data_IF_010029823211
#
_entry.id   IF_010029823211
#
_cell.length_a   1.000
_cell.length_b   1.000
_cell.length_c   1.000
_cell.angle_alpha   90.00
_cell.angle_beta   90.00
_cell.angle_gamma   90.00
#
_symmetry.space_group_name_H-M   'P 1'
#
loop_
_entity.id
_entity.type
_entity.pdbx_description
1 polymer ?
#
# COMPACT_ATOMS: atom_id res chain seq x y z
N UNK A 1 14.67 -1.67 6.20
CA UNK A 1 15.22 -1.68 4.93
C UNK A 1 16.22 -2.03 4.61
N UNK A 2 17.50 -2.25 5.20
CA UNK A 2 18.74 -2.89 4.80
C UNK A 2 18.53 -4.28 4.69
N UNK A 3 17.83 -5.11 5.82
CA UNK A 3 17.98 -6.42 6.48
C UNK A 3 16.86 -6.74 4.51
N UNK A 4 15.83 -6.16 4.41
CA UNK A 4 15.00 -6.24 3.11
C UNK A 4 15.93 -6.35 1.80
N UNK A 5 16.52 -5.38 1.49
CA UNK A 5 17.35 -4.96 0.42
C UNK A 5 18.11 -6.18 0.90
N UNK A 6 18.95 -7.05 1.62
CA UNK A 6 20.13 -8.14 1.70
C UNK A 6 19.32 -9.14 1.02
N UNK A 7 17.81 -9.62 1.10
CA UNK A 7 17.24 -10.52 0.29
C UNK A 7 16.28 -10.40 -0.63
N UNK A 8 16.57 -9.39 -1.33
CA UNK A 8 16.30 -9.28 -2.31
C UNK A 8 14.82 -8.06 -2.65
N UNK A 9 14.40 -7.80 -1.69
CA UNK A 9 13.41 -6.83 -1.73
C UNK A 9 13.45 -5.71 -2.77
N UNK A 10 12.50 -5.45 -3.64
CA UNK A 10 12.59 -3.86 -4.38
C UNK A 10 11.34 -3.15 -3.88
N UNK A 11 10.70 -3.35 -3.88
CA UNK A 11 9.08 -2.99 -3.90
C UNK A 11 9.31 -2.49 -2.13
N UNK A 12 8.73 -1.26 -2.34
CA UNK A 12 8.91 -0.58 -0.56
C UNK A 12 7.37 0.22 -0.34
N UNK A 13 6.56 -0.27 0.75
CA UNK A 13 5.68 0.77 0.84
C UNK A 13 5.67 1.52 2.15
N UNK A 14 4.97 2.85 2.24
CA UNK A 14 5.67 3.95 2.95
C UNK A 14 4.49 4.82 3.04
N UNK A 15 4.30 5.85 3.87
CA UNK A 15 2.68 7.05 4.21
C UNK A 15 3.60 8.08 5.07
N UNK A 16 2.80 9.21 4.13
CA UNK A 16 3.38 10.16 5.67
C UNK A 16 3.10 10.39 7.06
N UNK A 17 1.76 9.50 7.17
CA UNK A 17 1.39 8.89 8.76
C UNK A 17 2.43 8.64 9.23
N UNK A 18 3.55 7.41 8.57
CA UNK A 18 4.72 6.65 9.33
C UNK A 18 5.84 8.02 9.94
N UNK A 19 5.70 9.02 9.23
CA UNK A 19 6.55 10.47 9.74
C UNK A 19 8.33 9.74 8.95
N UNK A 20 8.51 8.95 8.89
CA UNK A 20 10.03 8.23 8.34
C UNK A 20 10.13 8.27 7.03
N UNK A 21 9.51 8.69 6.42
CA UNK A 21 9.81 8.77 4.67
C UNK A 21 11.08 9.21 4.35
N UNK A 22 12.31 10.30 5.04
CA UNK A 22 13.54 10.71 4.93
C UNK A 22 14.46 9.08 5.05
N UNK A 23 14.04 8.31 6.02
CA UNK A 23 14.55 7.73 6.61
C UNK A 23 14.81 6.22 5.69
N UNK A 24 13.57 6.17 5.05
CA UNK A 24 13.14 5.13 3.93
C UNK A 24 14.37 5.75 3.00
N UNK A 25 14.07 6.82 2.50
CA UNK A 25 14.56 7.33 1.17
C UNK A 25 16.30 7.81 0.93
N UNK A 26 16.73 7.47 2.50
CA UNK A 26 18.00 7.38 2.87
C UNK A 26 18.75 6.42 3.12
N UNK A 27 17.92 4.92 3.26
CA UNK A 27 18.06 3.47 3.08
C UNK A 27 17.99 3.08 1.70
N UNK A 28 17.36 3.89 1.42
CA UNK A 28 17.26 2.93 -0.39
C UNK A 28 18.10 3.53 -0.82
N UNK A 29 18.28 4.77 -1.27
CA UNK A 29 20.01 5.58 -1.73
C UNK A 29 21.20 4.76 -1.29
N UNK A 30 20.92 4.45 0.07
CA UNK A 30 22.34 4.15 0.65
C UNK A 30 22.75 2.81 0.10
N UNK A 31 21.43 1.83 -0.29
CA UNK A 31 21.12 0.08 -0.78
C UNK A 31 22.04 -0.09 -1.57
N UNK A 32 22.60 1.10 -3.08
CA UNK A 32 23.32 1.00 -3.94
C UNK A 32 22.21 0.37 -5.15
N UNK A 33 20.99 0.09 -4.94
CA UNK A 33 20.27 -0.62 -6.07
C UNK A 33 20.13 0.78 -6.99
N UNK A 34 20.25 0.46 -8.17
CA UNK A 34 19.27 1.21 -9.49
C UNK A 34 18.29 1.91 -9.11
N UNK A 35 17.74 3.12 -9.10
CA UNK A 35 16.37 3.72 -8.97
C UNK A 35 15.48 2.95 -9.54
N UNK A 36 15.63 2.92 -10.84
CA UNK A 36 14.61 1.89 -12.09
C UNK A 36 14.52 0.66 -11.50
N UNK A 37 15.21 -0.32 -10.88
CA UNK A 37 14.99 -1.28 -10.23
C UNK A 37 13.90 -1.15 -8.66
N UNK A 38 13.73 -0.24 -8.08
CA UNK A 38 13.08 0.11 -7.19
C UNK A 38 11.36 0.39 -7.34
N UNK A 39 10.44 0.00 -6.40
CA UNK A 39 9.16 0.24 -6.77
C UNK A 39 8.97 0.97 -5.16
N UNK A 40 8.60 2.46 -5.10
CA UNK A 40 8.68 3.14 -3.79
C UNK A 40 6.93 3.44 -4.09
N UNK A 41 6.04 3.28 -2.77
CA UNK A 41 5.29 3.47 -2.80
C UNK A 41 4.83 4.63 -1.33
N UNK A 42 4.11 5.48 -1.83
CA UNK A 42 3.74 6.41 -0.51
C UNK A 42 2.26 6.99 0.02
N UNK A 43 2.17 7.69 0.31
CA UNK A 43 0.36 7.75 0.91
C UNK A 43 0.37 8.82 1.88
N UNK A 44 -0.59 9.87 0.50
CA UNK A 44 -1.05 11.30 1.34
C UNK A 44 -1.78 11.03 2.40
N UNK A 45 -2.13 11.40 3.72
CA UNK A 45 -2.92 11.39 4.70
C UNK A 45 -3.74 12.14 4.96
N UNK A 46 -4.77 12.11 5.98
CA UNK A 46 -6.15 12.43 6.23
C UNK A 46 -6.22 13.79 6.26
N UNK A 47 -4.99 14.44 6.83
CA UNK A 47 -4.72 15.84 6.96
C UNK A 47 -4.96 16.92 5.77
N UNK A 48 -4.47 15.87 4.69
CA UNK A 48 -3.66 17.04 3.85
C UNK A 48 -4.96 16.91 2.39
N UNK A 49 -5.57 16.12 2.56
CA UNK A 49 -6.77 15.78 1.11
C UNK A 49 -7.41 16.92 0.60
N UNK A 50 -7.14 18.44 1.28
CA UNK A 50 -7.48 20.11 0.80
C UNK A 50 -6.33 20.37 -0.57
N UNK A 51 -4.84 20.03 -0.01
CA UNK A 51 -3.84 20.14 -1.02
C UNK A 51 -3.01 18.66 -1.03
N UNK A 52 -3.19 18.55 -2.54
CA UNK A 52 -2.45 17.37 -2.42
C UNK A 52 -1.35 17.59 -3.20
N UNK A 53 -1.10 18.90 -3.80
CA UNK A 53 0.16 18.92 -4.59
C UNK A 53 1.49 19.35 -3.39
N UNK A 54 0.93 20.30 -1.85
CA UNK A 54 1.58 20.23 -1.06
C UNK A 54 2.24 19.23 0.01
N UNK A 55 1.29 18.27 -0.36
CA UNK A 55 1.27 16.94 0.44
C UNK A 55 2.01 15.89 0.05
N UNK A 56 2.38 15.75 -1.62
CA UNK A 56 3.14 15.21 -2.76
C UNK A 56 4.53 15.78 -2.42
N UNK A 57 4.61 17.03 -2.65
CA UNK A 57 5.77 18.00 -2.57
C UNK A 57 7.05 17.53 -0.72
N UNK A 58 6.37 17.75 -0.02
CA UNK A 58 6.82 17.19 1.20
C UNK A 58 7.04 15.50 1.30
N UNK A 59 6.28 14.68 1.00
CA UNK A 59 6.62 13.48 0.91
C UNK A 59 7.59 12.83 -0.52
N UNK A 60 7.48 13.70 -1.26
CA UNK A 60 8.86 13.84 -2.34
C UNK A 60 10.02 14.34 -2.38
N UNK A 61 10.48 15.11 -1.28
CA UNK A 61 11.10 15.89 -1.09
C UNK A 61 12.32 15.26 0.34
N UNK A 62 10.99 14.17 1.02
CA UNK A 62 11.59 13.62 1.92
C UNK A 62 12.22 12.31 1.58
N UNK A 63 11.31 11.53 0.36
CA UNK A 63 11.91 10.75 0.19
C UNK A 63 13.22 10.87 -0.74
N UNK A 64 13.30 11.84 -1.45
CA UNK A 64 14.53 12.17 -2.35
C UNK A 64 14.75 10.96 -3.40
N UNK A 65 13.90 10.71 -3.78
CA UNK A 65 14.60 9.27 -4.54
C UNK A 65 13.92 9.45 -6.48
N UNK A 66 13.77 10.74 -6.82
CA UNK A 66 14.62 11.42 -7.88
C UNK A 66 12.86 11.17 -8.73
N UNK A 67 12.06 10.33 -8.21
CA UNK A 67 10.18 10.15 -8.68
C UNK A 67 9.66 9.24 -7.34
N UNK A 68 8.37 9.39 -6.99
CA UNK A 68 7.36 8.38 -6.63
C UNK A 68 6.62 7.04 -7.36
N UNK A 69 7.32 5.52 -7.73
CA UNK A 69 6.37 5.71 -8.48
C UNK A 69 4.81 4.91 -8.35
N UNK A 70 4.35 5.17 -6.82
CA UNK A 70 2.73 4.95 -6.43
C UNK A 70 2.88 6.02 -5.39
N UNK A 71 1.45 6.65 -5.93
CA UNK A 71 1.44 7.88 -4.64
C UNK A 71 -0.25 7.75 -4.37
N UNK A 72 -0.71 7.45 -3.31
CA UNK A 72 -1.99 6.51 -3.01
C UNK A 72 -2.72 7.38 -1.65
N UNK A 73 -3.82 7.72 -2.01
CA UNK A 73 -5.14 8.32 -0.88
C UNK A 73 -5.06 7.52 -0.48
N UNK A 74 -4.55 7.46 1.26
CA UNK A 74 -4.58 6.82 2.41
C UNK A 74 -5.62 6.10 3.10
N UNK A 75 -7.01 7.02 3.15
CA UNK A 75 -8.13 6.80 3.32
C UNK A 75 -9.44 7.64 2.68
N UNK A 76 -10.23 7.16 2.37
CA UNK A 76 -11.44 8.15 1.64
C UNK A 76 -11.60 9.21 2.45
N UNK A 77 -11.53 9.29 3.21
CA UNK A 77 -12.20 10.18 4.63
C UNK A 77 -10.90 11.32 4.88
N UNK A 78 -11.61 12.33 4.69
CA UNK A 78 -10.45 13.29 4.97
C UNK A 78 -10.62 13.67 6.49
N UNK A 79 -10.03 14.62 7.50
CA UNK A 79 -10.19 14.50 9.03
C UNK A 79 -9.31 15.77 8.89
N UNK A 80 -10.02 16.87 9.92
CA UNK A 80 -9.69 18.17 10.10
C UNK A 80 -8.27 17.83 10.73
N UNK A 81 -7.01 18.95 10.05
CA UNK A 81 -6.08 19.64 10.85
C UNK A 81 -5.77 18.99 12.07
N UNK A 82 -4.98 17.87 12.67
CA UNK A 82 -4.77 17.95 13.64
C UNK A 82 -5.88 17.13 14.66
N UNK A 83 -6.47 17.00 14.11
CA UNK A 83 -8.30 16.57 14.98
C UNK A 83 -8.29 14.98 14.43
N UNK A 84 -7.88 13.70 15.07
CA UNK A 84 -7.40 12.92 14.25
C UNK A 84 -8.85 12.02 13.81
N UNK A 85 -10.29 12.44 14.47
CA UNK A 85 -11.19 11.51 14.87
C UNK A 85 -12.42 13.00 14.34
N UNK A 86 -12.01 14.07 13.78
CA UNK A 86 -12.97 14.73 13.08
C UNK A 86 -12.79 14.61 12.16
N UNK A 87 -14.08 13.99 11.73
CA UNK A 87 -14.03 14.13 9.99
C UNK A 87 -14.45 15.30 8.98
N UNK A 88 -13.73 15.55 8.00
CA UNK A 88 -13.78 16.51 7.31
C UNK A 88 -14.50 16.64 6.07
N UNK A 89 -16.00 16.51 6.22
CA UNK A 89 -16.77 16.38 5.34
C UNK A 89 -17.05 18.15 3.95
N UNK A 90 -16.09 19.02 4.76
CA UNK A 90 -15.95 20.03 3.37
C UNK A 90 -15.17 19.62 1.93
N UNK A 91 -14.71 18.12 1.77
CA UNK A 91 -14.11 18.09 0.68
C UNK A 91 -14.30 16.33 0.82
N UNK A 92 -14.56 15.64 -0.47
CA UNK A 92 -15.07 14.23 -0.59
C UNK A 92 -13.32 13.51 -1.46
N UNK A 93 -13.58 12.24 -1.25
CA UNK A 93 -12.50 11.74 -1.76
C UNK A 93 -12.48 11.46 -3.67
N UNK A 94 -13.84 12.04 -4.16
CA UNK A 94 -13.89 12.07 -5.45
C UNK A 94 -13.02 13.96 -5.70
N UNK A 95 -13.28 14.71 -4.94
CA UNK A 95 -12.58 16.23 -5.20
C UNK A 95 -10.81 15.72 -5.40
N UNK A 96 -10.86 15.01 -4.12
CA UNK A 96 -9.13 14.83 -3.55
C UNK A 96 -9.07 14.19 -4.77
N UNK A 97 -9.02 13.02 -5.20
CA UNK A 97 -8.50 12.66 -6.62
C UNK A 97 -8.90 13.17 -7.71
N UNK A 98 -9.67 14.22 -7.95
CA UNK A 98 -9.31 14.95 -9.42
C UNK A 98 -7.94 15.42 -8.97
N UNK A 99 -7.83 15.98 -7.38
CA UNK A 99 -6.43 16.77 -7.73
C UNK A 99 -5.18 16.09 -7.89
N UNK A 100 -5.56 14.32 -7.45
CA UNK A 100 -3.78 13.92 -7.68
C UNK A 100 -4.40 13.16 -9.37
N UNK A 101 -5.35 13.01 -9.84
CA UNK A 101 -4.86 13.13 -11.58
C UNK A 101 -4.56 14.78 -11.79
N UNK A 102 -4.75 15.70 -11.34
CA UNK A 102 -4.17 16.75 -11.85
C UNK A 102 -2.44 16.79 -11.80
N UNK A 103 -2.27 16.47 -10.22
CA UNK A 103 -0.56 15.58 -10.08
C UNK A 103 0.14 15.03 -10.87
N UNK A 104 -0.55 13.77 -11.92
CA UNK A 104 0.35 13.18 -13.09
C UNK A 104 0.58 14.47 -14.02
N UNK A 105 -0.15 15.71 -13.87
CA UNK A 105 0.03 16.87 -14.75
C UNK A 105 1.08 17.55 -14.03
N UNK A 106 0.76 18.31 -13.31
CA UNK A 106 1.79 18.80 -12.53
C UNK A 106 3.00 19.00 -11.72
N UNK A 107 3.15 17.36 -11.95
CA UNK A 107 4.26 16.83 -10.96
C UNK A 107 4.90 15.85 -12.47
N UNK A 108 4.44 15.83 -13.67
CA UNK A 108 5.27 14.88 -14.81
C UNK A 108 6.35 14.44 -14.81
N UNK A 109 6.29 13.09 -14.50
CA UNK A 109 7.57 12.48 -14.55
C UNK A 109 8.47 12.52 -13.27
N UNK A 110 7.99 12.87 -12.16
CA UNK A 110 8.10 12.61 -10.35
C UNK A 110 7.21 11.79 -9.64
N UNK A 111 5.67 11.37 -10.43
CA UNK A 111 4.91 10.65 -9.69
C UNK A 111 4.80 9.60 -10.56
N UNK A 112 4.92 8.54 -11.13
CA UNK A 112 4.25 7.76 -12.37
C UNK A 112 3.10 6.92 -11.99
N UNK A 113 2.50 6.87 -10.73
CA UNK A 113 1.37 6.08 -11.12
C UNK A 113 0.14 6.97 -9.69
N UNK A 114 -1.08 6.75 -9.62
CA UNK A 114 -1.90 7.02 -8.43
C UNK A 114 -2.76 5.90 -8.34
N UNK A 115 -3.25 5.78 -6.97
CA UNK A 115 -4.05 4.99 -6.63
C UNK A 115 -4.86 5.37 -4.96
N UNK A 116 -5.69 4.49 -4.61
CA UNK A 116 -6.60 4.13 -3.22
C UNK A 116 -5.61 3.42 -2.64
N UNK A 117 -6.13 3.50 -1.51
CA UNK A 117 -6.15 2.54 -0.08
C UNK A 117 -7.43 2.73 1.01
N UNK A 118 -8.03 1.66 1.59
CA UNK A 118 -9.17 1.64 2.32
C UNK A 118 -10.83 1.57 1.49
N UNK A 119 -10.34 1.63 0.08
CA UNK A 119 -11.45 1.93 -0.76
C UNK A 119 -12.14 0.55 -0.92
N UNK A 120 -13.78 0.56 -0.11
CA UNK A 120 -14.57 -0.11 -0.16
C UNK A 120 -15.35 -0.43 -1.70
N UNK A 121 -16.01 -1.64 -1.83
CA UNK A 121 -16.42 -2.07 -3.09
C UNK A 121 -17.64 -0.31 -3.28
N UNK A 122 -18.22 0.14 -2.59
CA UNK A 122 -19.00 1.28 -3.11
C UNK A 122 -18.11 2.20 -2.92
N UNK A 123 -17.02 2.64 -2.31
CA UNK A 123 -16.05 3.80 -2.38
C UNK A 123 -15.76 3.81 -3.74
N UNK A 124 -15.38 2.45 -4.20
CA UNK A 124 -14.61 2.31 -5.48
C UNK A 124 -15.57 2.80 -6.84
N UNK A 125 -16.88 2.05 -6.81
CA UNK A 125 -18.18 2.15 -7.46
C UNK A 125 -18.26 3.80 -7.87
N UNK A 126 -18.55 4.92 -6.64
CA UNK A 126 -18.85 6.34 -6.50
C UNK A 126 -17.64 6.61 -7.40
N UNK A 127 -16.14 6.68 -6.95
CA UNK A 127 -15.29 7.20 -7.51
C UNK A 127 -15.13 7.03 -8.96
N UNK A 128 -15.32 5.50 -9.50
CA UNK A 128 -15.25 5.63 -10.98
C UNK A 128 -16.40 5.83 -11.67
N UNK A 129 -17.73 6.54 -11.38
CA UNK A 129 -18.58 7.82 -12.04
C UNK A 129 -17.98 8.61 -12.44
N UNK A 130 -16.69 9.53 -11.56
CA UNK A 130 -16.14 10.22 -11.69
C UNK A 130 -14.91 10.65 -12.55
N UNK A 131 -14.01 9.32 -11.94
CA UNK A 131 -12.43 9.01 -12.61
C UNK A 131 -12.62 9.76 -14.17
N UNK A 132 -10.97 9.82 -14.51
CA UNK A 132 -10.80 10.47 -15.75
C UNK A 132 -9.43 9.47 -15.83
N UNK A 133 -9.03 9.05 -14.45
CA UNK A 133 -8.05 7.72 -14.17
C UNK A 133 -8.02 7.05 -13.23
N UNK A 134 -8.47 5.85 -14.25
CA UNK A 134 -8.84 4.59 -13.07
C UNK A 134 -7.46 4.14 -11.88
N UNK A 135 -7.82 4.41 -10.87
CA UNK A 135 -6.81 4.17 -9.53
C UNK A 135 -6.03 2.99 -10.26
N UNK A 136 -4.79 2.82 -10.22
CA UNK A 136 -3.93 1.58 -10.25
C UNK A 136 -3.77 0.67 -9.58
N UNK A 137 -4.21 0.83 -8.22
CA UNK A 137 -4.21 0.63 -6.99
C UNK A 137 -5.25 0.39 -6.26
N UNK A 138 -5.58 -0.30 -5.33
CA UNK A 138 -6.27 -0.42 -4.31
C UNK A 138 -5.86 -1.02 -2.97
N UNK A 139 -4.96 -0.82 -1.80
CA UNK A 139 -4.41 -1.26 -0.67
C UNK A 139 -5.07 -1.19 0.33
N UNK A 140 -5.53 -2.73 0.55
CA UNK A 140 -6.75 -3.12 1.72
C UNK A 140 -5.92 -3.84 2.44
N UNK A 141 -6.80 -4.14 3.83
CA UNK A 141 -6.16 -5.49 4.65
C UNK A 141 -7.14 -6.75 4.22
N UNK A 142 -6.69 -7.71 3.63
CA UNK A 142 -6.91 -8.77 3.11
C UNK A 142 -5.76 -9.86 3.63
N UNK A 143 -6.55 -11.12 3.84
CA UNK A 143 -5.95 -12.29 4.54
C UNK A 143 -7.12 -13.50 4.75
N UNK A 144 -7.06 -14.85 4.56
CA UNK A 144 -7.53 -15.44 4.66
C UNK A 144 -9.03 -15.63 5.79
N UNK A 145 -8.49 -14.90 7.14
CA UNK A 145 -10.03 -14.42 7.58
C UNK A 145 -10.62 -12.93 7.59
N UNK A 146 -10.09 -12.05 6.73
CA UNK A 146 -10.46 -11.04 5.69
C UNK A 146 -10.63 -10.84 4.50
N UNK A 147 -11.68 -11.52 3.58
CA UNK A 147 -10.88 -12.28 2.22
C UNK A 147 -11.20 -10.73 1.09
N UNK A 148 -12.08 -9.81 1.43
CA UNK A 148 -12.48 -8.92 0.72
C UNK A 148 -12.76 -9.57 -0.93
N UNK A 149 -13.58 -10.87 -1.08
CA UNK A 149 -13.35 -11.92 -2.50
C UNK A 149 -14.08 -10.75 -3.65
N UNK A 150 -15.16 -10.05 -3.07
CA UNK A 150 -16.23 -9.25 -4.10
C UNK A 150 -15.39 -7.92 -4.51
N UNK A 151 -14.71 -7.25 -3.03
CA UNK A 151 -14.06 -6.11 -3.62
C UNK A 151 -12.80 -6.74 -4.90
N UNK A 152 -11.87 -7.50 -4.53
CA UNK A 152 -10.72 -8.30 -5.46
C UNK A 152 -11.26 -8.65 -6.49
N UNK A 153 -12.31 -9.26 -6.67
CA UNK A 153 -13.01 -9.47 -8.32
C UNK A 153 -13.13 -8.48 -8.67
N UNK A 154 -13.82 -7.26 -8.32
CA UNK A 154 -14.33 -6.18 -8.63
C UNK A 154 -12.92 -5.40 -9.06
N UNK A 155 -11.75 -5.43 -8.17
CA UNK A 155 -10.81 -4.60 -8.70
C UNK A 155 -10.08 -5.18 -9.76
N UNK A 156 -10.14 -6.11 -10.49
CA UNK A 156 -9.33 -6.99 -11.21
C UNK A 156 -10.65 -7.43 -12.34
N UNK A 157 -11.68 -6.95 -12.41
CA UNK A 157 -12.44 -6.78 -13.45
C UNK A 157 -12.30 -5.12 -14.11
N UNK A 158 -11.59 -4.23 -13.28
CA UNK A 158 -11.35 -2.84 -13.41
C UNK A 158 -10.07 -2.60 -13.80
N UNK A 159 -9.53 -3.71 -13.67
CA UNK A 159 -7.78 -3.29 -14.05
C UNK A 159 -7.41 -2.91 -12.94
N UNK A 160 -7.90 -2.53 -11.65
CA UNK A 160 -7.22 -2.28 -10.58
C UNK A 160 -6.48 -3.56 -9.79
N UNK A 161 -4.49 -3.01 -9.32
CA UNK A 161 -4.32 -3.98 -8.23
C UNK A 161 -4.78 -4.03 -6.88
N UNK A 162 -4.80 -4.85 -6.46
CA UNK A 162 -5.13 -4.81 -5.15
C UNK A 162 -3.83 -5.50 -4.50
N UNK A 163 -3.35 -4.54 -3.28
CA UNK A 163 -2.48 -4.77 -2.05
C UNK A 163 -2.72 -5.05 -1.21
N UNK A 164 -2.09 -6.05 -0.37
CA UNK A 164 -2.61 -6.85 0.55
C UNK A 164 -1.87 -6.15 1.88
N UNK A 165 -2.33 -4.96 2.67
CA UNK A 165 -1.51 -4.54 3.92
C UNK A 165 -1.82 -5.57 4.90
N UNK A 166 -1.26 -5.68 5.93
CA UNK A 166 -1.56 -6.95 7.48
C UNK A 166 -1.87 -8.17 6.89
N UNK A 167 -1.47 -8.67 5.28
CA UNK A 167 -1.34 -9.94 5.03
C UNK A 167 -1.45 -11.13 6.07
N UNK A 168 -0.48 -10.96 7.08
CA UNK A 168 -0.55 -12.06 8.00
C UNK A 168 -1.87 -11.48 9.07
N UNK A 169 -2.06 -10.54 8.93
CA UNK A 169 -3.37 -10.26 10.13
C UNK A 169 -2.36 -9.39 11.53
N UNK A 170 -2.85 -8.49 11.90
CA UNK A 170 -2.63 -7.67 13.11
C UNK A 170 -1.55 -8.13 14.37
N UNK A 171 -1.00 -7.68 15.16
CA UNK A 171 -0.61 -8.23 16.32
C UNK A 171 -1.59 -9.09 17.06
N UNK A 172 -1.00 -9.85 17.21
CA UNK A 172 -1.75 -10.98 17.86
C UNK A 172 -2.71 -12.01 17.09
N UNK A 173 -3.08 -11.80 15.63
CA UNK A 173 -3.85 -12.71 14.90
C UNK A 173 -3.56 -14.07 15.40
N UNK A 174 -4.75 -14.71 14.94
CA UNK A 174 -4.59 -16.23 15.47
C UNK A 174 -4.14 -16.82 14.34
N UNK A 175 -4.01 -16.36 13.19
CA UNK A 175 -3.92 -17.18 11.76
C UNK A 175 -2.81 -18.09 11.10
N UNK A 176 -1.94 -17.17 12.35
CA UNK A 176 -0.55 -18.47 11.67
C UNK A 176 0.01 -19.65 13.11
N UNK A 177 -1.39 -19.51 13.80
CA UNK A 177 -1.89 -20.64 14.54
C UNK A 177 -2.91 -21.57 14.19
N UNK A 178 -3.65 -21.47 13.46
CA UNK A 178 -4.68 -21.88 12.77
C UNK A 178 -4.46 -23.20 12.39
N UNK A 179 -4.46 -24.25 12.80
CA UNK A 179 -4.58 -25.63 12.33
C UNK A 179 -4.56 -25.86 11.23
N UNK A 180 -5.49 -25.67 10.24
CA UNK A 180 -5.80 -26.14 9.10
C UNK A 180 -4.26 -25.29 8.01
N UNK A 181 -4.03 -24.22 8.41
CA UNK A 181 -2.94 -23.25 7.88
C UNK A 181 -1.19 -23.86 8.60
N UNK A 182 -1.56 -24.73 9.43
CA UNK A 182 -0.53 -25.31 10.18
C UNK A 182 -0.81 -26.73 9.48
N UNK A 183 -1.51 -27.33 9.38
CA UNK A 183 -1.59 -28.80 8.48
C UNK A 183 -1.40 -28.42 6.97
N UNK A 184 -1.85 -27.62 6.41
CA UNK A 184 -1.13 -27.25 5.24
C UNK A 184 0.36 -26.70 4.79
N UNK A 185 1.22 -25.79 5.82
CA UNK A 185 2.11 -26.36 5.68
C UNK A 185 3.01 -27.67 5.58
N UNK A 186 2.38 -28.17 6.72
CA UNK A 186 3.28 -29.19 7.25
C UNK A 186 3.42 -30.36 5.83
N UNK A 187 1.94 -30.30 5.11
CA UNK A 187 1.64 -31.51 3.92
C UNK A 187 2.49 -30.86 2.53
N UNK A 188 3.06 -29.42 2.64
CA UNK A 188 3.99 -28.81 1.32
C UNK A 188 5.25 -29.23 1.60
N UNK A 189 5.24 -29.46 3.13
CA UNK A 189 6.71 -29.28 3.43
C UNK A 189 7.81 -28.34 2.96
N UNK A 190 9.46 -28.92 2.89
CA UNK A 190 10.29 -28.33 2.25
C UNK A 190 10.81 -26.97 3.03
N UNK A 191 10.11 -27.01 4.31
CA UNK A 191 10.45 -25.78 5.37
C UNK A 191 9.55 -24.44 5.01
N UNK A 192 8.71 -24.93 4.37
CA UNK A 192 7.10 -23.46 4.62
C UNK A 192 6.97 -23.89 5.77
N UNK A 193 6.78 -22.13 6.08
CA UNK A 193 6.22 -21.58 7.20
C UNK A 193 4.64 -21.65 7.08
N UNK A 194 3.84 -21.31 7.89
CA UNK A 194 2.05 -20.89 8.26
C UNK A 194 2.16 -19.38 7.70
N UNK A 195 3.22 -18.73 7.74
CA UNK A 195 3.18 -17.13 7.29
C UNK A 195 3.65 -17.62 5.50
N UNK A 196 4.49 -18.27 5.20
CA UNK A 196 4.50 -18.67 3.27
C UNK A 196 3.33 -18.86 3.02
N UNK A 197 2.75 -19.99 4.04
CA UNK A 197 0.43 -20.52 3.35
C UNK A 197 -0.18 -19.72 3.16
N UNK A 198 -0.27 -18.66 4.16
CA UNK A 198 -0.74 -17.27 4.46
C UNK A 198 -0.50 -16.52 2.82
N UNK A 199 0.74 -15.84 3.18
CA UNK A 199 1.24 -15.06 1.43
C UNK A 199 1.10 -15.27 0.60
N UNK A 200 1.11 -16.80 -0.06
CA UNK A 200 0.77 -17.29 -1.00
C UNK A 200 -0.34 -17.60 -1.29
N UNK A 201 -1.71 -17.97 -0.09
CA UNK A 201 -2.46 -17.24 -0.61
C UNK A 201 -3.42 -15.89 -1.21
N UNK A 202 -3.03 -14.74 -0.92
CA UNK A 202 -3.20 -14.07 -1.35
C UNK A 202 -2.16 -13.58 -3.21
N UNK A 203 -1.00 -14.25 -2.87
CA UNK A 203 -0.39 -14.13 -4.16
C UNK A 203 -1.32 -15.24 -5.41
N UNK A 204 -1.28 -15.88 -5.11
CA UNK A 204 -2.20 -17.41 -5.94
C UNK A 204 -4.01 -16.17 -6.49
N UNK A 205 -4.11 -15.66 -5.39
CA UNK A 205 -5.45 -14.74 -6.09
C UNK A 205 -5.10 -13.84 -7.02
N UNK A 206 -3.87 -13.49 -6.98
CA UNK A 206 -3.35 -12.15 -7.56
C UNK A 206 -3.19 -10.92 -6.98
N UNK A 207 -3.35 -11.16 -6.12
CA UNK A 207 -2.60 -9.86 -4.72
C UNK A 207 -1.40 -9.83 -4.61
N UNK A 208 -1.23 -8.66 -4.54
CA UNK A 208 0.16 -8.47 -4.33
C UNK A 208 0.37 -8.36 -2.27
N UNK A 209 1.65 -8.44 -1.78
CA UNK A 209 1.28 -8.98 -0.61
C UNK A 209 2.10 -8.03 0.21
N UNK A 210 2.32 -6.89 1.25
CA UNK A 210 3.00 -6.23 2.22
C UNK A 210 3.62 -7.04 3.31
N UNK A 211 4.47 -7.58 3.51
CA UNK A 211 4.85 -8.45 4.95
C UNK A 211 5.67 -7.34 5.96
N UNK A 212 5.35 -6.63 6.86
CA UNK A 212 5.88 -6.31 7.77
C UNK A 212 6.43 -6.97 8.61
N UNK A 213 8.02 -6.62 9.12
CA UNK A 213 8.62 -7.06 10.18
C UNK A 213 10.22 -6.29 10.17
N UNK A 214 10.15 -6.17 11.84
CA UNK A 214 11.66 -5.64 12.07
C UNK A 214 12.79 -6.47 12.93
N UNK A 215 11.97 -8.48 12.36
CA UNK A 215 13.16 -9.21 12.54
C UNK A 215 13.61 -9.61 11.17
N UNK A 216 14.97 -9.49 10.87
CA UNK A 216 15.76 -9.77 9.93
C UNK A 216 15.50 -11.19 9.09
N UNK A 217 15.72 -12.14 10.18
CA UNK A 217 15.07 -13.76 10.15
C UNK A 217 13.61 -13.99 9.18
N UNK A 218 12.76 -12.99 9.54
CA UNK A 218 11.35 -12.96 9.58
C UNK A 218 10.87 -12.44 8.18
N UNK A 219 11.83 -11.50 7.95
CA UNK A 219 11.96 -10.32 6.42
C UNK A 219 12.67 -11.79 5.40
N UNK A 220 13.26 -12.57 6.08
CA UNK A 220 14.09 -13.32 5.02
C UNK A 220 12.98 -14.37 4.92
N UNK A 221 12.15 -14.70 5.57
CA UNK A 221 11.08 -15.92 5.84
C UNK A 221 9.79 -15.91 4.69
N UNK A 222 9.68 -14.60 4.63
CA UNK A 222 7.97 -14.24 4.69
C UNK A 222 8.81 -13.62 2.36
#
# INVERSE_FOLDING_TARGET
>A
IEAAVKVGYTHFDDAALYKNEKEVGDALRASGIPREKLFVTTKIWNFDHHDVEAAFDRSFDALNLGYIDMYLLHWPQANVPGEKHIVDDSISFVDTWKQLEKLLETRAGKVKGIGVSNFSLKNLTELLKHAKVVPAMNQVETHPYNQESDLVKFCQEKGILVTAYSPLGLTNSPILKDEDVIAISKEIGNGVTPANVVLNWNVQRGVAVLPKSINADRVKEN
#
